data_IF_472424788065
#
_entry.id   IF_472424788065
#
_cell.length_a   1.000
_cell.length_b   1.000
_cell.length_c   1.000
_cell.angle_alpha   90.00
_cell.angle_beta   90.00
_cell.angle_gamma   90.00
#
_symmetry.space_group_name_H-M   'P 1'
#
loop_
_entity.id
_entity.type
_entity.pdbx_description
1 polymer ?
#
# COMPACT_ATOMS: atom_id res chain seq x y z
N UNK A 1 27.70 5.58 1.60
CA UNK A 1 28.57 6.83 1.02
C UNK A 1 29.69 5.63 0.49
N UNK A 2 29.34 5.35 -0.91
CA UNK A 2 30.86 4.56 -1.21
C UNK A 2 32.18 5.45 -1.67
N UNK A 3 32.75 6.30 -0.88
CA UNK A 3 33.70 7.28 -1.47
C UNK A 3 35.50 7.03 -1.28
N UNK A 4 35.34 5.57 -0.28
CA UNK A 4 36.97 5.06 0.08
C UNK A 4 37.87 4.24 -0.72
N UNK A 5 37.14 3.66 -1.45
CA UNK A 5 38.32 2.72 -2.46
C UNK A 5 38.83 3.27 -3.70
N UNK A 6 38.42 4.39 -3.83
CA UNK A 6 39.37 4.77 -5.06
C UNK A 6 40.77 5.75 -5.09
N UNK A 7 41.40 6.02 -3.62
CA UNK A 7 42.49 6.21 -3.60
C UNK A 7 44.29 5.36 -3.59
N UNK A 8 43.52 4.01 -3.00
CA UNK A 8 44.62 2.98 -3.36
C UNK A 8 45.26 2.66 -4.44
N UNK A 9 44.23 2.53 -5.37
CA UNK A 9 44.85 2.07 -6.74
C UNK A 9 46.42 3.09 -7.56
N UNK A 10 46.42 4.22 -6.90
CA UNK A 10 46.81 5.40 -8.11
C UNK A 10 48.37 5.44 -7.84
N UNK A 11 48.84 4.67 -6.95
CA UNK A 11 50.34 4.79 -6.25
C UNK A 11 51.40 3.68 -6.91
N UNK A 12 50.98 3.28 -7.91
CA UNK A 12 52.13 2.19 -8.25
C UNK A 12 53.12 2.38 -9.25
N UNK A 13 52.82 3.60 -9.70
CA UNK A 13 54.15 3.30 -10.57
C UNK A 13 55.02 5.10 -10.91
N UNK A 14 55.94 5.65 -9.98
CA UNK A 14 57.15 6.49 -10.48
C UNK A 14 57.83 6.36 -9.51
N UNK A 15 58.71 5.04 -9.72
CA UNK A 15 59.92 4.91 -9.05
C UNK A 15 61.21 5.19 -9.82
N UNK A 16 61.34 6.72 -9.53
CA UNK A 16 62.59 7.46 -9.47
C UNK A 16 63.35 6.82 -8.30
N UNK A 17 64.32 7.19 -8.69
CA UNK A 17 65.61 6.72 -7.81
C UNK A 17 65.76 7.74 -7.15
N UNK A 18 65.35 8.08 -5.49
CA UNK A 18 65.94 8.91 -4.73
C UNK A 18 66.46 9.27 -4.50
N UNK A 19 67.63 10.69 -4.31
CA UNK A 19 68.66 10.69 -3.73
C UNK A 19 68.90 10.51 -2.44
N UNK A 20 69.97 10.23 -1.84
CA UNK A 20 70.22 9.65 -0.16
C UNK A 20 69.75 10.68 0.57
N UNK A 21 69.78 12.35 0.16
CA UNK A 21 69.11 13.23 1.19
C UNK A 21 67.69 13.37 1.34
N UNK A 22 67.14 13.29 -0.18
CA UNK A 22 65.75 13.12 -0.07
C UNK A 22 64.86 11.78 0.62
N UNK A 23 65.82 10.59 0.84
CA UNK A 23 65.35 9.57 2.03
C UNK A 23 65.56 9.84 3.25
N UNK A 24 66.49 10.83 3.29
CA UNK A 24 66.76 11.09 5.03
C UNK A 24 65.81 12.16 5.46
N UNK A 25 64.90 13.17 4.49
CA UNK A 25 64.00 14.28 4.57
C UNK A 25 63.09 13.30 4.88
N UNK A 26 62.34 12.69 4.27
CA UNK A 26 61.29 11.17 4.51
C UNK A 26 61.32 10.92 5.35
N UNK A 27 62.24 9.80 6.11
CA UNK A 27 62.65 9.49 7.30
C UNK A 27 62.67 9.97 8.92
N UNK A 28 63.09 11.15 8.41
CA UNK A 28 63.08 12.45 9.56
C UNK A 28 61.42 12.74 9.76
N UNK A 29 60.34 13.20 8.41
CA UNK A 29 58.85 13.22 8.86
C UNK A 29 58.58 12.28 9.47
N UNK A 30 58.76 10.80 9.08
CA UNK A 30 57.86 9.73 9.88
C UNK A 30 58.85 9.46 11.41
N UNK A 31 59.59 10.76 11.69
CA UNK A 31 59.78 10.61 13.54
C UNK A 31 61.01 9.66 13.35
N UNK A 32 61.77 9.27 12.62
CA UNK A 32 63.13 8.38 12.63
C UNK A 32 64.05 8.72 12.69
N UNK A 33 64.97 8.32 13.74
CA UNK A 33 66.36 9.08 13.86
C UNK A 33 67.01 7.93 12.85
N UNK A 34 67.51 9.14 11.88
CA UNK A 34 68.87 8.61 10.98
C UNK A 34 69.79 9.39 10.43
N UNK A 35 70.75 8.61 10.40
CA UNK A 35 72.15 9.20 10.32
C UNK A 35 72.71 9.44 9.70
N UNK A 36 73.26 10.51 8.92
CA UNK A 36 74.19 10.17 7.47
C UNK A 36 75.13 9.44 7.27
N UNK A 37 75.55 8.07 8.05
CA UNK A 37 76.62 7.18 8.01
C UNK A 37 75.32 6.16 7.32
N UNK A 38 74.26 5.64 7.54
CA UNK A 38 73.86 4.82 7.11
C UNK A 38 73.43 4.92 5.55
N UNK A 39 73.08 3.48 4.56
CA UNK A 39 73.38 3.07 3.71
C UNK A 39 71.82 3.36 3.49
N UNK A 40 71.46 3.64 1.77
CA UNK A 40 70.15 3.95 1.35
C UNK A 40 69.50 2.18 1.70
N UNK A 41 69.86 1.35 1.83
CA UNK A 41 69.39 0.59 1.68
C UNK A 41 68.63 0.00 3.40
N UNK A 42 69.36 0.65 4.07
CA UNK A 42 69.23 0.50 6.08
C UNK A 42 67.85 1.63 5.89
N UNK A 43 67.46 2.94 5.00
CA UNK A 43 67.04 4.01 5.01
C UNK A 43 65.71 3.65 4.98
N UNK A 44 65.55 2.59 3.75
CA UNK A 44 64.40 2.50 2.91
C UNK A 44 63.86 1.03 3.87
N UNK A 45 64.75 0.00 4.65
CA UNK A 45 63.91 -0.43 5.42
C UNK A 45 63.42 0.03 6.45
N UNK A 46 63.80 1.05 7.35
CA UNK A 46 63.62 1.72 8.62
C UNK A 46 61.95 2.49 7.98
N UNK A 47 62.10 3.41 6.89
CA UNK A 47 61.12 3.70 6.67
C UNK A 47 59.88 2.95 6.04
N UNK A 48 60.08 1.47 5.30
CA UNK A 48 59.04 0.60 5.01
C UNK A 48 58.89 -0.26 6.59
N UNK A 49 59.58 -0.02 7.59
CA UNK A 49 59.01 -0.62 8.72
C UNK A 49 57.96 0.43 9.47
N UNK A 50 58.36 1.73 9.67
CA UNK A 50 57.40 2.50 10.22
C UNK A 50 56.01 2.74 9.52
N UNK A 51 56.07 2.55 7.54
CA UNK A 51 55.13 3.07 6.74
C UNK A 51 53.89 1.42 7.11
N UNK A 52 54.80 0.32 7.64
CA UNK A 52 53.71 -0.84 8.01
C UNK A 52 53.10 -0.84 9.44
N UNK A 53 54.26 -0.24 9.97
CA UNK A 53 53.63 0.21 11.59
C UNK A 53 52.34 0.87 11.66
N UNK A 54 52.41 1.83 10.81
CA UNK A 54 51.23 3.14 10.54
C UNK A 54 49.73 2.05 10.04
N UNK A 55 50.22 1.30 8.89
CA UNK A 55 49.03 0.93 8.23
C UNK A 55 48.89 -0.22 9.43
N UNK A 56 49.27 -0.85 10.24
CA UNK A 56 48.97 -1.89 11.19
C UNK A 56 47.71 -1.45 12.19
N UNK A 57 48.46 -0.25 12.34
CA UNK A 57 48.09 0.67 13.58
C UNK A 57 46.21 0.85 12.97
N UNK A 58 46.48 1.84 11.89
CA UNK A 58 44.99 1.79 11.13
C UNK A 58 44.40 0.57 10.69
N UNK A 59 44.68 -0.70 10.60
CA UNK A 59 43.91 -1.81 10.25
C UNK A 59 43.21 -2.15 12.03
N UNK A 60 43.97 -1.97 12.63
CA UNK A 60 43.59 -2.24 14.03
C UNK A 60 42.39 -1.04 14.52
N UNK A 61 42.63 0.09 14.70
CA UNK A 61 41.45 0.58 14.38
C UNK A 61 40.50 0.48 13.38
N UNK A 62 40.44 0.17 12.25
CA UNK A 62 39.36 -0.32 11.48
C UNK A 62 38.71 -1.76 11.87
N UNK A 63 39.54 -2.90 12.50
CA UNK A 63 38.96 -3.88 12.89
C UNK A 63 37.91 -3.59 13.77
N UNK A 64 38.48 -2.34 14.99
CA UNK A 64 37.34 -2.36 16.65
C UNK A 64 35.85 -1.83 16.07
N UNK A 65 36.33 -0.80 15.32
CA UNK A 65 35.03 -0.30 14.47
C UNK A 65 34.47 -1.15 13.73
N UNK A 66 35.20 -2.05 12.73
CA UNK A 66 33.98 -3.12 12.45
C UNK A 66 33.55 -4.26 13.27
N UNK A 67 33.81 -4.52 14.81
CA UNK A 67 32.95 -5.51 15.33
C UNK A 67 32.36 -4.60 16.17
N UNK A 68 32.65 -3.40 16.45
CA UNK A 68 31.29 -2.35 17.17
C UNK A 68 30.39 -2.51 16.09
N UNK A 69 30.48 -2.21 14.75
CA UNK A 69 29.64 -2.35 13.35
C UNK A 69 29.05 -3.65 13.28
N UNK A 70 29.51 -4.41 13.51
CA UNK A 70 28.96 -5.96 13.49
C UNK A 70 27.83 -6.23 15.02
N UNK A 71 28.38 -6.07 15.89
CA UNK A 71 27.37 -5.96 17.34
C UNK A 71 26.46 -5.42 17.17
N UNK A 72 26.77 -3.62 16.47
CA UNK A 72 25.45 -3.23 16.49
C UNK A 72 24.18 -3.93 14.81
N UNK A 73 25.24 -4.15 14.17
CA UNK A 73 24.08 -4.90 13.01
C UNK A 73 23.89 -6.30 13.74
N UNK A 74 23.95 -7.31 14.47
CA UNK A 74 23.43 -8.17 15.14
C UNK A 74 22.56 -7.34 16.19
N UNK A 75 22.77 -6.58 16.85
CA UNK A 75 21.47 -6.32 17.73
C UNK A 75 20.26 -5.58 16.52
N UNK A 76 20.53 -5.01 15.68
CA UNK A 76 19.54 -4.39 14.74
C UNK A 76 18.93 -5.19 13.93
N UNK A 77 19.13 -6.70 14.07
CA UNK A 77 18.65 -7.46 13.31
C UNK A 77 17.55 -8.23 14.12
N UNK A 78 18.59 -8.47 15.55
CA UNK A 78 17.68 -9.15 16.57
C UNK A 78 16.31 -8.00 16.88
N UNK A 79 15.99 -7.14 16.50
CA UNK A 79 15.03 -5.76 16.43
C UNK A 79 14.59 -5.86 15.31
N UNK A 80 14.94 -6.07 14.26
CA UNK A 80 14.09 -6.13 13.23
C UNK A 80 13.05 -7.38 12.93
N UNK A 81 13.53 -9.03 13.92
CA UNK A 81 12.84 -10.11 13.76
C UNK A 81 11.49 -9.53 14.90
N UNK A 82 11.76 -8.66 15.82
CA UNK A 82 10.86 -8.69 17.03
C UNK A 82 9.67 -7.95 15.93
N UNK A 83 9.70 -7.24 14.87
CA UNK A 83 8.90 -6.54 14.33
C UNK A 83 7.79 -4.80 15.09
N UNK A 84 8.26 -4.47 16.23
CA UNK A 84 7.91 -3.54 16.94
C UNK A 84 9.28 -2.65 17.07
N UNK A 85 9.13 -1.48 16.41
CA UNK A 85 10.09 -0.14 17.06
C UNK A 85 10.66 0.61 16.24
N UNK A 86 10.02 1.88 15.64
CA UNK A 86 10.59 2.69 15.07
C UNK A 86 11.83 2.91 15.91
N UNK A 87 12.78 3.69 15.67
CA UNK A 87 13.92 4.80 16.30
C UNK A 87 13.21 5.65 17.25
N UNK A 88 12.14 6.13 17.25
CA UNK A 88 10.97 6.78 17.86
C UNK A 88 10.78 6.04 19.23
N UNK A 89 10.15 4.61 19.05
CA UNK A 89 9.97 3.88 19.70
C UNK A 89 11.34 3.62 21.12
N UNK A 90 12.17 3.78 20.37
CA UNK A 90 13.27 3.23 21.37
C UNK A 90 13.72 4.24 21.83
N UNK A 91 13.85 5.25 21.50
CA UNK A 91 13.82 7.01 22.45
C UNK A 91 12.90 7.10 23.45
N UNK A 92 11.92 6.72 23.00
CA UNK A 92 10.58 6.60 23.68
C UNK A 92 10.80 5.53 24.96
N UNK A 93 11.16 4.75 24.91
CA UNK A 93 11.56 3.13 25.92
C UNK A 93 12.39 3.64 26.75
N UNK A 94 13.97 4.26 26.15
CA UNK A 94 15.21 4.53 27.16
C UNK A 94 14.58 5.89 27.69
N UNK A 95 13.69 6.83 27.52
CA UNK A 95 13.58 8.08 28.28
C UNK A 95 12.50 7.51 29.10
N UNK A 96 11.69 6.57 29.02
CA UNK A 96 10.58 6.15 30.27
C UNK A 96 11.88 5.03 31.19
N UNK A 97 12.64 4.38 31.11
CA UNK A 97 14.10 3.76 31.70
C UNK A 97 14.26 5.04 32.16
N UNK A 98 14.93 6.21 31.53
CA UNK A 98 15.71 7.42 32.52
C UNK A 98 15.03 7.71 33.53
N UNK A 99 13.50 8.04 33.38
CA UNK A 99 12.31 8.59 33.94
C UNK A 99 12.22 7.61 35.68
N UNK A 100 11.87 6.30 35.11
CA UNK A 100 11.62 5.55 35.94
C UNK A 100 13.00 5.68 36.85
N UNK A 101 13.90 4.83 36.99
CA UNK A 101 15.64 5.69 37.16
C UNK A 101 15.79 6.81 38.34
N UNK A 102 15.34 7.53 37.17
CA UNK A 102 15.06 9.41 38.41
C UNK A 102 14.00 9.35 39.79
N UNK A 103 13.07 8.33 39.27
CA UNK A 103 11.57 8.83 40.12
C UNK A 103 12.43 7.61 41.16
N UNK A 104 13.01 6.56 41.19
CA UNK A 104 13.69 5.28 41.80
C UNK A 104 14.89 6.30 43.02
N UNK A 105 15.71 7.24 42.22
CA UNK A 105 16.42 7.83 42.81
C UNK A 105 15.93 8.88 43.74
N UNK A 106 14.46 9.00 43.86
CA UNK A 106 14.19 10.00 44.30
C UNK A 106 14.34 11.55 43.79
N UNK A 107 14.86 12.04 42.84
CA UNK A 107 15.05 13.28 42.34
C UNK A 107 13.90 13.95 41.60
N UNK A 108 13.50 15.08 41.89
CA UNK A 108 12.42 15.51 42.33
C UNK A 108 12.27 16.91 40.86
N UNK A 109 13.83 17.00 40.76
CA UNK A 109 13.85 18.63 40.33
C UNK A 109 14.01 18.67 38.95
N UNK A 110 12.74 19.62 38.33
CA UNK A 110 12.17 19.44 37.05
C UNK A 110 13.52 20.04 35.80
N UNK A 111 13.00 19.47 34.89
CA UNK A 111 14.55 19.17 33.68
C UNK A 111 14.21 21.37 33.36
N UNK A 112 14.83 21.93 33.14
CA UNK A 112 14.92 23.20 32.84
C UNK A 112 14.37 23.00 31.52
N UNK A 113 13.22 23.68 30.72
CA UNK A 113 13.25 23.40 29.39
C UNK A 113 11.49 22.67 29.28
N UNK A 114 11.31 21.63 30.23
CA UNK A 114 10.06 20.82 30.30
C UNK A 114 8.94 21.50 30.02
N UNK A 115 7.99 22.10 28.87
CA UNK A 115 6.98 22.32 28.63
C UNK A 115 6.13 21.45 29.95
N UNK A 116 5.34 22.51 30.80
CA UNK A 116 4.69 21.41 31.65
C UNK A 116 3.68 20.17 31.07
N UNK A 117 3.80 19.16 32.07
CA UNK A 117 3.18 17.55 31.70
C UNK A 117 1.86 17.90 31.78
N UNK A 118 1.12 18.34 31.02
CA UNK A 118 0.12 18.52 30.65
C UNK A 118 -0.87 17.00 31.29
N UNK A 119 -1.04 17.03 32.21
CA UNK A 119 -1.95 15.52 33.04
C UNK A 119 -2.66 15.56 31.89
N UNK A 120 -2.37 14.48 30.67
CA UNK A 120 -3.87 14.01 30.16
C UNK A 120 -5.14 13.87 30.93
N UNK A 121 -5.97 14.55 31.16
CA UNK A 121 -6.97 14.35 31.75
C UNK A 121 -8.05 12.88 31.96
N UNK A 122 -8.94 12.28 32.98
CA UNK A 122 -9.00 11.17 32.47
C UNK A 122 -10.00 11.18 30.97
N UNK A 123 -9.39 10.29 30.56
CA UNK A 123 -10.19 9.48 28.76
C UNK A 123 -11.74 9.35 29.24
N UNK A 124 -12.41 10.68 27.90
CA UNK A 124 -13.37 11.06 27.61
C UNK A 124 -14.02 9.82 28.11
N UNK A 125 -15.51 9.75 28.32
CA UNK A 125 -16.47 8.82 28.28
C UNK A 125 -16.88 9.11 27.28
N UNK A 126 -16.72 7.92 26.14
CA UNK A 126 -17.72 8.13 24.89
C UNK A 126 -18.24 7.36 24.87
N UNK A 127 -19.65 7.42 24.50
CA UNK A 127 -20.75 6.75 24.10
C UNK A 127 -20.43 5.75 23.32
N UNK A 128 -21.45 4.44 23.34
CA UNK A 128 -21.57 3.29 22.67
C UNK A 128 -21.69 3.81 21.31
N UNK A 129 -21.13 2.77 20.09
CA UNK A 129 -21.73 3.55 18.89
C UNK A 129 -22.99 3.93 18.50
N UNK A 130 -24.09 2.97 18.69
CA UNK A 130 -24.87 2.92 18.71
C UNK A 130 -25.83 4.46 19.16
N UNK A 131 -25.46 4.86 20.88
CA UNK A 131 -26.17 6.37 20.82
C UNK A 131 -25.37 7.05 20.56
N UNK A 132 -24.39 7.17 19.61
CA UNK A 132 -23.96 8.08 18.28
C UNK A 132 -24.50 8.47 17.82
N UNK A 133 -25.50 6.96 16.91
CA UNK A 133 -26.14 7.64 15.90
C UNK A 133 -27.53 8.14 15.64
N UNK A 134 -28.16 8.00 14.53
CA UNK A 134 -29.16 8.77 14.59
C UNK A 134 -30.43 8.33 15.31
N UNK A 135 -31.87 8.58 15.64
CA UNK A 135 -32.54 7.90 16.05
C UNK A 135 -33.11 6.71 14.98
N UNK A 136 -33.31 7.18 13.65
CA UNK A 136 -33.93 6.25 12.98
C UNK A 136 -32.78 4.96 12.55
N UNK A 137 -31.63 5.02 12.42
CA UNK A 137 -30.24 4.04 12.53
C UNK A 137 -30.94 2.85 14.10
N UNK A 138 -30.74 3.85 15.33
CA UNK A 138 -30.76 2.95 16.38
C UNK A 138 -32.58 1.90 16.58
N UNK A 139 -33.55 2.58 15.54
CA UNK A 139 -34.40 1.68 16.07
C UNK A 139 -34.48 0.77 14.74
N UNK A 140 -33.82 0.62 13.52
CA UNK A 140 -33.91 -0.20 12.47
C UNK A 140 -32.60 -1.55 12.95
N UNK A 141 -31.50 -0.53 13.78
CA UNK A 141 -30.47 -1.43 14.06
C UNK A 141 -31.20 -2.42 15.45
N UNK A 142 -31.63 -2.47 16.26
CA UNK A 142 -32.36 -3.44 17.23
C UNK A 142 -32.91 -4.44 16.45
N UNK A 143 -33.44 -4.41 15.21
CA UNK A 143 -34.18 -5.34 14.73
C UNK A 143 -32.96 -6.61 14.13
N UNK A 144 -31.55 -6.03 13.93
CA UNK A 144 -30.32 -7.02 13.55
C UNK A 144 -30.09 -7.42 14.98
N UNK A 145 -29.91 -8.60 14.96
CA UNK A 145 -28.84 -9.58 16.13
C UNK A 145 -27.44 -9.39 15.75
N UNK A 146 -26.64 -8.95 16.79
CA UNK A 146 -25.24 -8.65 15.71
C UNK A 146 -24.38 -10.10 16.35
N UNK A 147 -24.94 -11.11 16.94
CA UNK A 147 -24.07 -12.26 16.93
C UNK A 147 -24.59 -13.92 16.04
N UNK A 148 -25.58 -13.07 15.76
CA UNK A 148 -26.60 -14.61 14.91
C UNK A 148 -25.97 -14.52 13.32
N UNK A 149 -25.67 -15.18 12.42
CA UNK A 149 -25.00 -15.44 10.89
C UNK A 149 -26.57 -15.78 10.84
N UNK A 150 -27.12 -14.96 9.77
CA UNK A 150 -28.21 -15.09 8.32
C UNK A 150 -27.80 -15.71 7.49
N UNK A 151 -28.88 -16.62 6.82
CA UNK A 151 -28.90 -16.96 5.05
C UNK A 151 -29.02 -16.09 4.76
N UNK A 152 -28.01 -16.24 3.52
CA UNK A 152 -28.11 -15.35 2.51
C UNK A 152 -29.65 -14.46 2.33
N UNK A 153 -30.65 -15.58 1.93
CA UNK A 153 -32.11 -14.86 1.48
C UNK A 153 -32.62 -13.74 2.69
N UNK A 154 -32.49 -14.46 4.09
CA UNK A 154 -32.75 -13.47 4.99
C UNK A 154 -32.36 -12.53 5.48
N UNK A 155 -31.12 -12.14 5.28
CA UNK A 155 -29.61 -11.21 5.51
C UNK A 155 -30.36 -10.27 4.16
N UNK A 156 -30.29 -10.50 2.77
CA UNK A 156 -31.01 -9.28 1.99
C UNK A 156 -32.49 -9.01 2.30
N UNK A 157 -33.35 -9.59 3.07
CA UNK A 157 -35.07 -9.03 3.10
C UNK A 157 -34.62 -8.25 4.59
N UNK A 158 -34.02 -8.75 5.09
CA UNK A 158 -33.50 -7.59 6.78
C UNK A 158 -32.64 -6.55 5.86
N UNK A 159 -31.95 -6.71 5.30
CA UNK A 159 -31.34 -5.99 4.70
C UNK A 159 -32.26 -4.39 4.12
N UNK A 160 -33.12 -4.94 3.24
CA UNK A 160 -33.85 -4.19 2.62
C UNK A 160 -35.07 -3.97 3.75
N UNK A 161 -35.48 -4.37 4.65
CA UNK A 161 -36.43 -3.56 5.62
C UNK A 161 -35.95 -2.62 6.68
N UNK A 162 -34.56 -2.72 6.82
CA UNK A 162 -33.85 -2.20 8.28
C UNK A 162 -32.72 -1.07 7.34
N UNK A 163 -33.23 -0.37 6.03
CA UNK A 163 -33.04 0.29 5.41
C UNK A 163 -33.38 2.04 5.92
N UNK A 164 -32.76 2.51 6.57
CA UNK A 164 -32.67 3.94 7.16
C UNK A 164 -33.00 5.25 6.34
N UNK A 165 -32.41 5.04 5.22
CA UNK A 165 -32.56 5.94 4.19
C UNK A 165 -34.20 6.50 3.02
N UNK A 166 -34.14 7.51 3.04
CA UNK A 166 -35.31 7.93 1.96
C UNK A 166 -35.24 7.78 0.87
N UNK A 167 -33.77 7.81 0.52
CA UNK A 167 -33.52 7.27 -1.03
C UNK A 167 -33.58 5.96 -1.32
N UNK A 168 -33.44 5.73 -2.65
CA UNK A 168 -33.38 4.54 -3.54
C UNK A 168 -32.05 3.69 -2.69
N UNK A 169 -31.22 3.05 -1.71
CA UNK A 169 -30.32 2.49 -1.21
C UNK A 169 -29.69 1.70 -1.99
N UNK A 170 -28.39 1.39 -1.84
CA UNK A 170 -27.35 0.52 -2.96
C UNK A 170 -27.76 -0.58 -1.61
N UNK A 171 -27.49 -1.71 -2.01
CA UNK A 171 -27.29 -3.13 -0.95
C UNK A 171 -26.29 -3.78 -1.50
N UNK A 172 -25.13 -3.45 -0.86
CA UNK A 172 -23.55 -3.70 -0.60
C UNK A 172 -22.87 -5.31 0.35
N UNK A 173 -22.48 -5.91 -0.64
CA UNK A 173 -22.05 -7.52 0.13
C UNK A 173 -20.29 -6.67 0.07
N UNK A 174 -20.11 -6.99 1.33
CA UNK A 174 -18.76 -7.39 2.04
C UNK A 174 -18.22 -8.59 2.25
N UNK A 175 -16.96 -9.26 1.70
CA UNK A 175 -16.84 -10.63 1.69
C UNK A 175 -15.04 -10.22 2.11
N UNK A 176 -14.90 -10.72 3.63
CA UNK A 176 -13.69 -10.89 3.66
C UNK A 176 -13.04 -11.74 3.72
N UNK A 177 -11.93 -11.97 2.68
CA UNK A 177 -10.94 -12.76 2.46
C UNK A 177 -9.61 -13.48 3.55
N UNK A 178 -9.23 -14.59 2.78
CA UNK A 178 -8.39 -15.36 3.29
C UNK A 178 -6.93 -14.90 2.79
N UNK A 179 -6.85 -13.88 2.29
CA UNK A 179 -5.85 -13.28 1.53
C UNK A 179 -4.88 -12.86 2.14
N UNK A 180 -3.72 -12.72 1.56
CA UNK A 180 -3.09 -11.26 1.72
C UNK A 180 -2.50 -10.30 0.59
N UNK A 181 -3.07 -8.82 0.98
CA UNK A 181 -3.45 -8.44 -0.50
C UNK A 181 -1.58 -7.71 -0.91
N UNK A 182 -1.12 -8.02 -0.45
CA UNK A 182 0.42 -7.60 -0.44
C UNK A 182 1.16 -8.94 -1.23
N UNK A 183 0.56 -9.61 -1.50
CA UNK A 183 1.46 -10.46 -2.68
C UNK A 183 0.78 -10.32 -4.18
N UNK A 184 1.53 -10.13 -4.92
CA UNK A 184 0.72 -10.22 -6.58
C UNK A 184 -0.17 -10.66 -6.49
N UNK A 185 0.28 -12.72 -6.27
CA UNK A 185 -0.93 -13.45 -6.67
C UNK A 185 -2.23 -13.87 -5.59
N UNK A 186 -2.02 -12.92 -4.90
CA UNK A 186 -3.31 -12.87 -3.64
C UNK A 186 -4.16 -11.70 -3.87
N UNK A 187 -3.65 -10.84 -4.62
CA UNK A 187 -4.36 -9.53 -5.06
C UNK A 187 -5.50 -9.68 -6.27
N UNK A 188 -6.95 -10.20 -5.95
CA UNK A 188 -7.81 -10.47 -6.62
C UNK A 188 -8.53 -8.89 -7.14
N UNK A 189 -8.68 -8.94 -8.41
CA UNK A 189 -9.31 -8.29 -9.15
C UNK A 189 -9.19 -8.88 -10.18
N UNK A 190 -11.35 -8.45 -10.44
CA UNK A 190 -11.63 -9.80 -11.83
C UNK A 190 -13.15 -8.61 -11.77
N UNK A 191 -14.14 -8.85 -12.51
CA UNK A 191 -15.43 -8.39 -13.13
C UNK A 191 -16.89 -9.71 -12.84
N UNK A 192 -17.49 -9.08 -12.52
CA UNK A 192 -18.81 -10.04 -12.44
C UNK A 192 -19.68 -9.10 -13.97
N UNK A 193 -21.08 -10.27 -15.01
CA UNK A 193 -22.06 -9.74 -15.18
C UNK A 193 -23.04 -10.03 -14.16
N UNK A 194 -23.70 -8.73 -13.90
CA UNK A 194 -25.16 -8.69 -12.74
C UNK A 194 -26.15 -9.43 -13.57
N UNK A 195 -27.13 -10.42 -13.50
CA UNK A 195 -28.27 -10.55 -14.52
C UNK A 195 -29.16 -9.24 -14.39
N UNK A 196 -29.52 -8.66 -13.47
CA UNK A 196 -30.45 -8.02 -13.25
C UNK A 196 -29.69 -6.58 -13.59
N UNK A 197 -28.42 -6.17 -13.87
CA UNK A 197 -27.56 -4.89 -14.01
C UNK A 197 -27.50 -4.47 -11.87
N UNK A 198 -27.02 -3.28 -12.12
CA UNK A 198 -26.80 -2.50 -10.79
C UNK A 198 -27.85 -1.88 -10.24
N UNK A 199 -28.80 -1.29 -11.04
CA UNK A 199 -30.02 -0.31 -11.11
C UNK A 199 -29.53 1.09 -10.83
N UNK A 200 -28.53 1.52 -11.76
CA UNK A 200 -28.08 2.59 -12.39
C UNK A 200 -27.94 2.63 -13.72
N UNK A 201 -28.12 4.16 -14.61
CA UNK A 201 -27.90 4.23 -15.77
C UNK A 201 -26.59 4.74 -16.07
N UNK A 202 -25.63 3.58 -16.63
CA UNK A 202 -24.24 4.03 -16.30
C UNK A 202 -24.02 4.63 -17.88
N UNK A 203 -23.45 5.82 -17.62
CA UNK A 203 -23.09 6.25 -19.13
C UNK A 203 -21.26 5.94 -19.22
N UNK A 204 -21.54 5.52 -20.25
CA UNK A 204 -20.48 4.83 -21.41
C UNK A 204 -20.07 6.03 -22.21
N UNK A 205 -18.46 6.09 -21.70
CA UNK A 205 -17.85 6.98 -22.77
C UNK A 205 -16.59 5.96 -23.80
N UNK A 206 -16.53 6.32 -24.94
CA UNK A 206 -15.63 5.44 -25.80
C UNK A 206 -14.57 6.21 -26.01
N UNK A 207 -13.25 5.86 -25.98
CA UNK A 207 -12.66 6.50 -26.64
C UNK A 207 -11.21 5.26 -27.51
N UNK A 208 -11.75 5.53 -29.10
CA UNK A 208 -11.50 4.56 -30.04
C UNK A 208 -11.72 5.32 -31.47
N UNK A 209 -10.83 4.24 -32.13
CA UNK A 209 -10.73 5.85 -33.52
C UNK A 209 -11.96 5.63 -34.38
N UNK A 210 -11.86 6.65 -35.32
CA UNK A 210 -13.14 6.85 -36.09
C UNK A 210 -13.68 5.65 -36.62
N UNK A 211 -12.91 5.18 -37.38
CA UNK A 211 -13.73 3.74 -37.49
C UNK A 211 -14.77 2.96 -36.78
N UNK A 212 -14.98 3.18 -35.16
CA UNK A 212 -15.25 2.48 -34.23
C UNK A 212 -16.41 2.76 -33.58
N UNK A 213 -16.52 4.08 -34.25
CA UNK A 213 -17.51 5.29 -33.40
C UNK A 213 -18.89 4.65 -33.84
N UNK A 214 -18.84 4.66 -34.73
CA UNK A 214 -20.11 4.07 -35.02
C UNK A 214 -20.94 3.06 -34.69
N UNK A 215 -20.31 1.81 -34.55
CA UNK A 215 -20.43 0.51 -34.08
C UNK A 215 -20.87 0.81 -32.20
N UNK A 216 -19.73 1.95 -31.59
CA UNK A 216 -20.07 2.34 -30.64
C UNK A 216 -21.36 2.96 -29.79
N UNK A 217 -21.47 3.58 -30.93
CA UNK A 217 -22.95 4.06 -30.99
C UNK A 217 -23.90 3.78 -30.79
N UNK A 218 -24.08 2.77 -31.87
CA UNK A 218 -25.03 1.64 -32.03
C UNK A 218 -25.18 0.75 -30.88
N UNK A 219 -24.21 0.56 -30.41
CA UNK A 219 -24.17 -0.14 -28.65
C UNK A 219 -24.73 0.74 -27.50
N UNK A 220 -24.92 1.81 -27.84
CA UNK A 220 -25.49 2.60 -27.35
C UNK A 220 -24.52 3.22 -25.94
N UNK A 221 -23.21 3.65 -26.47
CA UNK A 221 -22.43 4.30 -26.02
C UNK A 221 -22.64 5.69 -26.27
N UNK A 222 -23.10 6.85 -24.83
CA UNK A 222 -22.99 8.49 -24.59
C UNK A 222 -22.06 9.17 -24.84
N UNK A 223 -20.93 9.17 -25.09
CA UNK A 223 -19.86 10.09 -25.35
C UNK A 223 -18.82 8.99 -25.92
N UNK A 224 -18.80 9.36 -27.48
CA UNK A 224 -17.60 8.43 -28.55
C UNK A 224 -17.15 9.33 -28.76
N UNK A 225 -15.60 9.64 -28.73
CA UNK A 225 -14.67 11.04 -29.50
C UNK A 225 -13.18 10.32 -29.35
N UNK A 226 -12.32 10.73 -30.56
CA UNK A 226 -11.06 10.56 -30.34
C UNK A 226 -10.40 12.31 -29.70
N UNK A 227 -9.73 13.31 -30.46
CA UNK A 227 -9.21 14.68 -29.53
C UNK A 227 -9.99 14.94 -29.30
N UNK A 228 -11.70 15.13 -29.28
CA UNK A 228 -12.70 16.10 -28.97
C UNK A 228 -13.02 15.90 -27.60
N UNK A 229 -12.88 14.08 -27.59
CA UNK A 229 -13.39 13.56 -25.98
C UNK A 229 -11.49 14.30 -25.00
N UNK A 230 -10.32 14.48 -25.72
CA UNK A 230 -9.21 14.78 -24.66
C UNK A 230 -9.43 16.18 -24.67
N UNK A 231 -9.72 16.95 -25.00
CA UNK A 231 -10.44 18.67 -24.81
C UNK A 231 -11.40 18.87 -23.37
N UNK A 232 -12.51 17.68 -23.80
CA UNK A 232 -12.90 17.76 -22.38
C UNK A 232 -12.54 17.55 -21.12
N UNK A 233 -11.44 16.01 -21.48
CA UNK A 233 -10.20 15.82 -20.18
C UNK A 233 -9.53 16.85 -20.24
N UNK A 234 -9.14 17.84 -20.84
CA UNK A 234 -8.38 18.68 -20.19
C UNK A 234 -9.38 20.36 -19.66
N UNK A 235 -10.27 19.73 -19.86
CA UNK A 235 -11.22 20.86 -19.16
C UNK A 235 -11.75 20.24 -17.86
N UNK A 236 -11.12 19.44 -17.49
CA UNK A 236 -11.58 17.97 -16.08
C UNK A 236 -13.07 17.99 -16.55
N UNK A 237 -13.53 17.94 -17.13
CA UNK A 237 -15.08 17.62 -17.74
C UNK A 237 -15.44 16.21 -17.50
N UNK A 238 -15.66 15.56 -16.27
CA UNK A 238 -15.80 13.83 -16.57
C UNK A 238 -17.78 13.80 -16.24
N UNK A 239 -18.26 13.77 -17.33
CA UNK A 239 -19.58 13.52 -17.36
C UNK A 239 -19.88 11.96 -17.46
N UNK A 240 -18.59 11.00 -17.19
CA UNK A 240 -19.37 9.48 -17.44
C UNK A 240 -18.72 8.71 -16.26
N UNK A 241 -19.57 7.48 -16.06
CA UNK A 241 -19.00 6.79 -15.24
C UNK A 241 -18.44 5.47 -15.58
N UNK A 242 -18.17 5.08 -16.50
CA UNK A 242 -17.14 3.87 -17.42
C UNK A 242 -16.44 4.82 -18.61
N UNK A 243 -15.46 4.47 -18.93
CA UNK A 243 -14.31 4.98 -20.18
C UNK A 243 -13.86 3.30 -20.56
N UNK A 244 -14.35 3.38 -21.98
CA UNK A 244 -14.00 1.95 -22.82
C UNK A 244 -12.75 2.85 -23.47
N UNK A 245 -11.58 2.17 -23.99
CA UNK A 245 -10.68 2.77 -24.76
C UNK A 245 -9.64 1.32 -25.07
N UNK A 246 -9.55 1.35 -26.80
CA UNK A 246 -8.78 0.39 -27.64
C UNK A 246 -7.52 0.30 -26.96
N UNK A 247 -6.47 -0.85 -27.23
CA UNK A 247 -5.21 -0.73 -26.63
C UNK A 247 -4.47 0.50 -27.58
N UNK A 248 -4.77 0.61 -28.43
CA UNK A 248 -3.69 1.74 -29.69
C UNK A 248 -3.49 3.34 -29.13
N UNK A 249 -5.19 3.57 -28.14
CA UNK A 249 -4.99 4.62 -27.56
C UNK A 249 -4.85 5.07 -26.10
N UNK A 250 -4.66 4.18 -25.52
CA UNK A 250 -4.19 4.11 -24.08
C UNK A 250 -3.44 4.89 -23.88
N UNK A 251 -1.82 4.89 -24.55
CA UNK A 251 -0.41 5.64 -24.48
C UNK A 251 -0.85 7.29 -24.34
N UNK A 252 -2.07 7.42 -25.34
CA UNK A 252 -2.77 9.01 -25.44
C UNK A 252 -3.39 9.18 -23.84
N UNK A 253 -4.27 8.21 -23.06
CA UNK A 253 -4.83 8.68 -22.04
C UNK A 253 -3.78 8.88 -20.70
N UNK A 254 -2.28 8.33 -20.84
CA UNK A 254 -1.64 8.25 -19.73
C UNK A 254 -1.64 9.55 -19.25
N UNK A 255 -1.28 10.37 -19.79
CA UNK A 255 -1.59 12.08 -19.50
C UNK A 255 -2.24 12.40 -18.15
N UNK A 256 -3.78 12.00 -18.48
CA UNK A 256 -4.50 12.36 -17.39
C UNK A 256 -5.01 11.27 -16.38
N UNK A 257 -3.83 10.51 -16.53
CA UNK A 257 -3.79 9.10 -15.40
C UNK A 257 -3.88 9.97 -14.51
N UNK A 258 -3.63 10.93 -13.79
CA UNK A 258 -3.52 11.50 -12.24
C UNK A 258 -5.17 12.03 -12.30
N UNK A 259 -5.96 12.33 -13.21
CA UNK A 259 -7.04 12.88 -12.95
C UNK A 259 -8.35 11.65 -12.95
N UNK A 260 -8.22 10.61 -13.77
CA UNK A 260 -8.76 9.11 -14.30
C UNK A 260 -8.34 8.78 -12.88
N UNK A 261 -7.52 8.18 -12.71
CA UNK A 261 -6.92 7.31 -11.79
C UNK A 261 -7.49 7.43 -10.17
N UNK A 262 -7.37 8.70 -9.62
CA UNK A 262 -8.47 8.37 -8.40
C UNK A 262 -9.78 8.43 -7.88
N UNK A 263 -11.05 8.76 -9.60
CA UNK A 263 -11.58 8.55 -9.60
C UNK A 263 -12.37 6.97 -10.25
N UNK A 264 -11.16 6.28 -10.71
CA UNK A 264 -11.71 4.61 -10.47
C UNK A 264 -11.72 4.54 -12.40
N UNK A 265 -11.61 5.75 -12.81
CA UNK A 265 -12.70 5.82 -14.17
C UNK A 265 -11.49 5.18 -15.34
N UNK A 266 -9.66 5.25 -14.48
CA UNK A 266 -8.64 4.77 -15.71
C UNK A 266 -9.19 3.61 -16.83
N UNK A 267 -9.11 3.22 -17.69
CA UNK A 267 -9.36 1.96 -18.75
C UNK A 267 -7.99 0.98 -17.94
N UNK A 268 -9.20 -0.06 -17.87
CA UNK A 268 -7.89 -1.32 -17.40
C UNK A 268 -8.46 -2.77 -17.87
N UNK A 269 -7.06 -3.40 -18.65
CA UNK A 269 -7.14 -4.67 -19.58
C UNK A 269 -8.25 -5.79 -18.40
N UNK A 270 -7.82 -6.29 -16.95
CA UNK A 270 -8.44 -6.72 -16.19
C UNK A 270 -9.69 -6.47 -16.23
N UNK A 271 -10.20 -5.45 -15.91
CA UNK A 271 -11.53 -5.00 -15.76
C UNK A 271 -12.60 -4.78 -17.36
N UNK A 272 -11.66 -5.63 -18.07
CA UNK A 272 -12.03 -5.33 -19.52
C UNK A 272 -12.65 -4.04 -20.16
N UNK A 273 -12.31 -3.16 -20.05
CA UNK A 273 -12.17 -2.10 -19.98
C UNK A 273 -11.54 -1.30 -21.16
N UNK A 274 -10.69 -1.99 -21.26
CA UNK A 274 -9.44 -1.99 -22.35
C UNK A 274 -9.56 -3.31 -23.46
N UNK A 275 -10.15 -2.82 -24.81
CA UNK A 275 -10.57 -3.72 -25.37
C UNK A 275 -10.55 -3.53 -27.34
N UNK A 276 -10.35 -4.53 -27.79
CA UNK A 276 -10.00 -4.59 -29.51
C UNK A 276 -11.72 -4.33 -29.84
N UNK A 277 -12.93 -5.42 -29.36
CA UNK A 277 -14.31 -5.16 -29.57
C UNK A 277 -15.15 -4.12 -28.60
N UNK A 278 -14.88 -2.73 -29.45
CA UNK A 278 -15.42 -1.76 -28.52
C UNK A 278 -17.32 -1.86 -27.92
N UNK A 279 -17.68 -2.65 -29.23
CA UNK A 279 -19.53 -2.84 -29.56
C UNK A 279 -19.67 -3.61 -28.00
N UNK A 280 -18.83 -4.65 -27.86
CA UNK A 280 -19.25 -5.76 -26.85
C UNK A 280 -18.74 -5.27 -25.84
N UNK A 281 -17.75 -4.65 -25.64
CA UNK A 281 -17.51 -4.33 -24.51
C UNK A 281 -18.55 -3.39 -23.78
N UNK A 282 -18.82 -1.87 -24.80
CA UNK A 282 -19.86 -1.24 -24.26
C UNK A 282 -21.65 -1.63 -23.74
N UNK A 283 -21.80 -3.01 -24.63
CA UNK A 283 -22.88 -3.58 -24.51
C UNK A 283 -22.87 -4.25 -22.67
N UNK A 284 -21.84 -4.93 -22.91
CA UNK A 284 -21.50 -5.84 -21.44
C UNK A 284 -21.29 -4.61 -20.26
N UNK A 285 -20.55 -3.34 -20.33
CA UNK A 285 -20.53 -2.54 -19.30
C UNK A 285 -22.77 -1.63 -19.21
N UNK A 286 -22.85 -1.90 -20.16
CA UNK A 286 -24.49 -1.45 -19.74
C UNK A 286 -25.56 -2.75 -19.26
N UNK A 287 -24.89 -4.05 -19.50
CA UNK A 287 -25.62 -4.81 -18.98
C UNK A 287 -25.46 -5.11 -17.23
N UNK A 288 -24.59 -4.32 -16.92
CA UNK A 288 -24.23 -4.50 -15.30
C UNK A 288 -23.13 -5.18 -14.96
N UNK A 289 -21.70 -4.95 -15.98
CA UNK A 289 -20.46 -5.36 -15.29
C UNK A 289 -20.25 -4.35 -14.52
N UNK A 290 -19.53 -5.27 -13.47
CA UNK A 290 -19.12 -4.40 -12.30
C UNK A 290 -17.68 -5.16 -12.05
N UNK A 291 -16.32 -4.09 -11.58
CA UNK A 291 -15.58 -4.80 -11.08
C UNK A 291 -15.70 -4.51 -9.72
N UNK A 292 -15.12 -5.76 -9.15
CA UNK A 292 -14.46 -6.05 -8.15
C UNK A 292 -12.99 -6.15 -7.55
N UNK A 293 -12.45 -5.39 -6.52
CA UNK A 293 -11.07 -5.88 -5.85
C UNK A 293 -11.12 -5.68 -4.52
N UNK A 294 -9.96 -6.50 -4.54
CA UNK A 294 -9.74 -6.38 -2.93
C UNK A 294 -8.84 -5.55 -2.22
N UNK A 295 -9.36 -4.63 -1.00
CA UNK A 295 -8.57 -3.40 -0.20
C UNK A 295 -7.62 -3.91 0.18
N UNK A 296 -6.99 -3.27 1.40
CA UNK A 296 -5.92 -3.25 2.03
C UNK A 296 -5.89 -4.16 2.96
N UNK A 297 -7.36 -4.18 3.42
CA UNK A 297 -8.15 -5.17 4.75
C UNK A 297 -8.46 -6.97 4.16
N UNK A 298 -7.73 -7.29 2.93
CA UNK A 298 -8.17 -8.55 2.55
C UNK A 298 -10.07 -8.50 2.37
N UNK A 299 -10.50 -7.41 1.89
CA UNK A 299 -12.01 -7.22 1.66
C UNK A 299 -12.27 -7.10 0.45
N UNK A 300 -12.91 -7.47 -0.26
CA UNK A 300 -13.90 -7.22 -1.23
C UNK A 300 -15.50 -6.24 -1.35
N UNK A 301 -15.25 -5.00 -1.74
CA UNK A 301 -16.78 -4.81 -1.84
C UNK A 301 -17.32 -4.68 -2.81
N UNK A 302 -19.21 -4.88 -2.92
CA UNK A 302 -19.05 -4.76 -4.29
C UNK A 302 -20.84 -4.39 -3.96
N UNK A 303 -21.46 -3.45 -4.75
CA UNK A 303 -22.66 -3.31 -5.11
C UNK A 303 -23.97 -4.33 -5.97
N UNK A 304 -24.86 -4.68 -5.23
CA UNK A 304 -25.59 -5.79 -5.95
C UNK A 304 -26.84 -5.33 -6.29
N UNK A 305 -27.03 -4.21 -6.16
CA UNK A 305 -28.51 -3.66 -6.41
C UNK A 305 -28.63 -2.67 -5.62
N UNK A 306 -30.32 -2.11 -6.04
CA UNK A 306 -31.15 -1.12 -5.39
C UNK A 306 -32.12 -1.99 -4.30
N UNK A 307 -32.40 -1.48 -3.58
CA UNK A 307 -33.36 -1.69 -2.75
C UNK A 307 -35.07 -1.99 -3.35
N UNK A 308 -34.91 -0.95 -4.58
CA UNK A 308 -36.17 -1.22 -5.17
C UNK A 308 -36.07 -2.46 -6.27
N UNK A 309 -34.95 -3.36 -6.55
CA UNK A 309 -35.23 -4.71 -7.05
C UNK A 309 -35.78 -5.45 -6.58
N UNK A 310 -36.29 -5.70 -5.76
CA UNK A 310 -36.78 -6.59 -4.78
C UNK A 310 -35.70 -7.60 -4.45
N UNK A 311 -36.27 -8.74 -3.12
CA UNK A 311 -35.55 -9.76 -2.80
C UNK A 311 -34.67 -10.51 -4.16
N UNK A 312 -36.03 -11.13 -5.26
CA UNK A 312 -34.98 -12.17 -5.88
C UNK A 312 -34.30 -11.83 -6.89
N UNK A 313 -34.27 -10.31 -7.23
CA UNK A 313 -33.32 -10.28 -8.13
C UNK A 313 -32.01 -10.00 -7.74
N UNK A 314 -31.93 -9.33 -5.87
CA UNK A 314 -30.66 -9.08 -5.23
C UNK A 314 -30.29 -10.55 -5.39
N UNK A 315 -30.93 -11.76 -4.97
CA UNK A 315 -30.37 -12.79 -4.92
C UNK A 315 -29.91 -13.48 -6.05
N UNK A 316 -30.29 -13.13 -6.86
CA UNK A 316 -29.46 -14.00 -8.51
C UNK A 316 -28.46 -13.18 -8.27
N UNK A 317 -28.44 -11.76 -8.13
CA UNK A 317 -27.55 -10.75 -8.32
C UNK A 317 -26.11 -11.42 -7.51
N UNK A 318 -26.74 -11.39 -5.98
CA UNK A 318 -25.48 -12.07 -5.40
C UNK A 318 -24.78 -13.15 -5.46
N UNK A 319 -25.89 -14.57 -5.32
CA UNK A 319 -25.21 -15.90 -6.15
C UNK A 319 -24.54 -15.62 -7.71
N UNK A 320 -24.14 -14.61 -8.85
CA UNK A 320 -23.89 -14.29 -9.62
C UNK A 320 -22.60 -14.00 -8.79
N UNK A 321 -22.30 -13.04 -8.23
CA UNK A 321 -21.04 -12.47 -7.45
C UNK A 321 -20.32 -13.47 -6.98
N UNK A 322 -21.10 -14.48 -5.55
CA UNK A 322 -20.05 -15.34 -5.20
C UNK A 322 -19.89 -16.72 -5.87
N UNK A 323 -20.15 -16.57 -6.99
CA UNK A 323 -19.69 -17.78 -8.15
C UNK A 323 -18.32 -17.13 -8.57
N UNK A 324 -18.71 -16.20 -9.25
CA UNK A 324 -17.36 -15.12 -9.57
C UNK A 324 -16.28 -15.13 -8.74
N UNK A 325 -16.49 -14.65 -7.62
CA UNK A 325 -15.57 -15.15 -6.68
C UNK A 325 -14.96 -16.24 -5.80
N UNK A 326 -15.95 -17.40 -6.59
CA UNK A 326 -15.45 -18.80 -6.06
C UNK A 326 -14.45 -19.12 -7.31
N UNK A 327 -14.76 -18.67 -8.73
CA UNK A 327 -14.06 -18.62 -9.67
C UNK A 327 -12.51 -18.22 -9.20
N UNK A 328 -12.26 -17.16 -8.92
CA UNK A 328 -11.02 -16.19 -8.62
C UNK A 328 -10.35 -16.58 -7.24
N UNK A 329 -10.38 -17.82 -6.57
CA UNK A 329 -9.19 -18.31 -5.59
C UNK A 329 -8.25 -18.81 -6.09
N UNK A 330 -6.92 -17.98 -5.62
CA UNK A 330 -5.74 -18.50 -5.59
C UNK A 330 -5.49 -19.99 -5.58
N UNK A 331 -4.71 -20.51 -6.35
CA UNK A 331 -4.03 -22.21 -5.40
C UNK A 331 -3.49 -21.93 -4.06
N UNK A 332 -2.41 -20.61 -4.08
CA UNK A 332 -1.59 -20.55 -3.15
C UNK A 332 -2.45 -20.13 -1.90
N UNK A 333 -3.59 -20.57 -1.69
CA UNK A 333 -4.35 -20.12 -0.02
C UNK A 333 -4.64 -21.56 0.34
N UNK A 334 -3.71 -21.91 1.63
CA UNK A 334 -4.23 -22.49 2.25
C UNK A 334 -4.97 -22.53 3.44
N UNK A 335 -6.57 -22.73 3.04
CA UNK A 335 -7.31 -22.65 4.47
C UNK A 335 -8.48 -22.29 3.50
N UNK A 336 -9.50 -21.41 4.64
CA UNK A 336 -10.82 -21.07 4.16
C UNK A 336 -10.51 -19.67 3.19
N UNK A 337 -11.16 -19.37 2.09
CA UNK A 337 -10.98 -18.60 1.26
C UNK A 337 -11.69 -17.63 1.45
N UNK A 338 -13.02 -17.77 1.81
CA UNK A 338 -14.07 -16.65 2.62
C UNK A 338 -14.18 -16.89 3.85
N UNK A 339 -13.86 -15.86 5.04
CA UNK A 339 -13.20 -15.60 6.25
C UNK A 339 -14.97 -15.44 7.14
N UNK A 340 -15.72 -14.05 6.33
CA UNK A 340 -17.03 -13.57 6.63
C UNK A 340 -17.55 -12.75 5.46
N UNK A 341 -18.65 -12.75 5.94
CA UNK A 341 -19.98 -12.25 4.41
C UNK A 341 -20.75 -11.33 5.47
N UNK A 342 -20.53 -10.16 5.03
CA UNK A 342 -21.79 -9.10 5.58
C UNK A 342 -22.69 -8.46 4.29
N UNK A 343 -23.44 -7.91 5.16
CA UNK A 343 -24.70 -7.31 3.63
C UNK A 343 -24.86 -6.27 4.60
N UNK A 344 -25.01 -4.91 3.71
CA UNK A 344 -25.65 -3.74 4.45
C UNK A 344 -26.04 -2.62 3.39
N UNK A 345 -27.44 -2.25 3.38
CA UNK A 345 -27.96 -1.16 2.86
C UNK A 345 -27.18 0.24 3.00
N UNK A 346 -26.85 1.17 2.10
CA UNK A 346 -26.29 2.40 2.33
C UNK A 346 -26.76 3.30 3.36
N UNK A 347 -26.42 3.26 4.51
CA UNK A 347 -26.55 4.03 5.71
C UNK A 347 -27.17 3.28 6.84
N UNK A 348 -27.19 1.56 6.61
CA UNK A 348 -27.87 0.78 7.02
C UNK A 348 -27.09 -0.31 7.90
N UNK A 349 -27.30 -0.68 9.07
CA UNK A 349 -26.91 -1.85 9.80
C UNK A 349 -26.34 -2.51 9.24
N UNK A 350 -25.01 -3.40 9.26
CA UNK A 350 -24.49 -4.58 9.10
C UNK A 350 -25.11 -5.83 9.61
N UNK A 351 -25.22 -6.64 8.57
CA UNK A 351 -25.43 -7.93 8.84
C UNK A 351 -24.73 -9.02 8.04
N UNK A 352 -24.63 -10.04 9.82
CA UNK A 352 -23.83 -11.03 9.09
C UNK A 352 -24.41 -12.14 8.47
N UNK A 353 -23.49 -13.01 7.45
CA UNK A 353 -24.62 -13.81 6.69
C UNK A 353 -23.38 -14.88 6.86
N UNK A 354 -23.69 -16.16 6.22
CA UNK A 354 -23.48 -17.30 6.34
C UNK A 354 -22.64 -17.26 4.70
N UNK A 355 -21.75 -18.45 4.74
CA UNK A 355 -20.36 -18.49 3.84
C UNK A 355 -21.13 -19.24 2.68
N UNK A 356 -21.36 -18.53 1.39
CA UNK A 356 -22.58 -19.10 0.27
C UNK A 356 -21.66 -19.79 -0.26
N UNK A 357 -19.98 -19.88 0.00
CA UNK A 357 -18.76 -20.43 -0.90
C UNK A 357 -18.04 -21.38 0.03
N UNK A 358 -18.60 -22.13 0.91
CA UNK A 358 -18.32 -23.34 2.00
C UNK A 358 -18.15 -24.75 1.37
#
# INVERSE_FOLDING_TARGET
MLGGASRYYHRKDKKMAKKKADLIEEAKALGLEVSEKMTIAEINEAIKGAEAAEIAEEIVEAIEVAEIVEEAVEVAEKFAKSGKRSKKHAEEVAEKEAKEARKAAGDTTPLDGSEAIVKKGPKPITRPRIERRGKKYQEVAKKVEKDTVYGLSEALKLATETNPAKFDASVEIHARLGVDPRQADQNIRSTVILPNGTGKDVKVAVFAPESEHKAAKDAGANIVGDEEFLKQLDKEELNFDVLIATPAYMPKLGKYARLLGPRGLMPNPKAGTVATDVAKAVSEAKAGKVEYRVDKQAIVHLSVGKVSFGLEKLEENAKAFFDSLASQKPASIKGAYVKSVSIATSQGPSIKTENPIA
#
